data_IF_744269710504
#
_entry.id   IF_744269710504
#
_cell.length_a   1.000
_cell.length_b   1.000
_cell.length_c   1.000
_cell.angle_alpha   90.00
_cell.angle_beta   90.00
_cell.angle_gamma   90.00
#
_symmetry.space_group_name_H-M   'P 1'
#
loop_
_entity.id
_entity.type
_entity.pdbx_description
1 polymer ?
#
# COMPACT_ATOMS: atom_id res chain seq x y z
N UNK A 1 35.88 -65.23 0.51
CA UNK A 1 35.31 -65.39 1.47
C UNK A 1 34.16 -64.42 1.11
N UNK A 2 32.74 -64.97 0.98
CA UNK A 2 31.74 -64.32 0.43
C UNK A 2 31.04 -63.27 1.24
N UNK A 3 31.38 -63.44 2.90
CA UNK A 3 30.83 -62.23 3.79
C UNK A 3 31.44 -61.06 3.60
N UNK A 4 32.76 -60.91 2.90
CA UNK A 4 33.79 -59.52 2.43
C UNK A 4 33.18 -59.13 1.49
N UNK A 5 32.49 -60.03 0.54
CA UNK A 5 31.64 -59.46 -0.45
C UNK A 5 30.29 -58.81 -0.18
N UNK A 6 30.00 -59.18 0.69
CA UNK A 6 28.24 -58.85 1.07
C UNK A 6 28.11 -57.74 2.00
N UNK A 7 29.14 -56.81 2.66
CA UNK A 7 29.50 -55.72 3.21
C UNK A 7 29.96 -54.73 2.40
N UNK A 8 30.99 -54.99 1.23
CA UNK A 8 30.82 -54.21 0.10
C UNK A 8 29.67 -53.61 -0.50
N UNK A 9 29.38 -54.32 -0.77
CA UNK A 9 27.74 -54.16 -1.39
C UNK A 9 26.93 -53.47 -0.52
N UNK A 10 26.73 -53.79 0.65
CA UNK A 10 26.00 -52.64 1.59
C UNK A 10 26.35 -51.40 1.92
N UNK A 11 27.47 -51.15 1.95
CA UNK A 11 28.09 -50.26 2.10
C UNK A 11 28.00 -49.21 0.89
N UNK A 12 28.25 -50.15 -0.29
CA UNK A 12 27.77 -48.87 -1.91
C UNK A 12 26.31 -48.85 -1.95
N UNK A 13 25.36 -49.75 -1.40
CA UNK A 13 24.28 -49.41 -1.53
C UNK A 13 23.86 -48.25 -0.40
N UNK A 14 24.86 -48.11 0.78
CA UNK A 14 24.11 -46.88 1.90
C UNK A 14 24.95 -45.63 1.55
N UNK A 15 25.90 -45.68 0.52
CA UNK A 15 26.32 -44.70 -0.21
C UNK A 15 25.58 -43.90 -1.41
N UNK A 16 24.98 -44.74 -1.83
CA UNK A 16 24.11 -44.47 -3.11
C UNK A 16 22.85 -44.11 -2.20
N UNK A 17 22.29 -44.39 -0.72
CA UNK A 17 21.03 -43.57 -0.29
C UNK A 17 21.22 -42.37 -0.18
N UNK A 18 22.64 -42.02 0.59
CA UNK A 18 22.83 -40.71 0.93
C UNK A 18 23.42 -39.73 0.02
N UNK A 19 23.47 -40.27 -1.26
CA UNK A 19 23.45 -39.34 -2.08
C UNK A 19 22.11 -39.03 -2.99
N UNK A 20 21.16 -40.00 -2.54
CA UNK A 20 19.95 -39.76 -3.32
C UNK A 20 18.98 -38.66 -2.55
N UNK A 21 18.95 -39.19 -0.76
CA UNK A 21 18.94 -38.50 0.27
C UNK A 21 19.24 -36.66 -0.28
N UNK A 22 20.07 -36.40 -0.78
CA UNK A 22 21.00 -34.86 -0.63
C UNK A 22 20.52 -34.57 -2.10
N UNK A 23 20.26 -35.00 -2.66
CA UNK A 23 19.70 -34.67 -3.92
C UNK A 23 18.43 -34.48 -3.70
N UNK A 24 17.75 -35.53 -3.64
CA UNK A 24 15.66 -35.06 -3.01
C UNK A 24 15.93 -33.64 -1.83
N UNK A 25 16.57 -33.65 -0.98
CA UNK A 25 16.95 -32.21 -0.44
C UNK A 25 17.11 -31.10 -0.80
N UNK A 26 18.13 -31.18 -2.01
CA UNK A 26 18.25 -29.75 -2.79
C UNK A 26 17.21 -29.60 -3.50
N UNK A 27 17.08 -30.45 -4.08
CA UNK A 27 15.70 -30.48 -5.64
C UNK A 27 14.31 -29.65 -4.23
N UNK A 28 13.97 -30.28 -3.20
CA UNK A 28 13.01 -29.95 -2.02
C UNK A 28 13.47 -28.21 -2.30
N UNK A 29 14.49 -27.79 -1.53
CA UNK A 29 15.40 -26.78 -1.07
C UNK A 29 14.84 -25.62 -2.68
N UNK A 30 15.07 -26.03 -3.71
CA UNK A 30 14.97 -24.98 -4.85
C UNK A 30 13.24 -25.15 -5.28
N UNK A 31 12.62 -25.73 -5.34
CA UNK A 31 11.28 -25.78 -5.21
C UNK A 31 10.76 -25.05 -4.50
N UNK A 32 10.96 -24.87 -3.15
CA UNK A 32 10.27 -24.06 -2.01
C UNK A 32 10.90 -22.29 -1.68
N UNK A 33 12.23 -22.47 -2.49
CA UNK A 33 12.74 -21.34 -3.10
C UNK A 33 11.88 -20.42 -4.38
N UNK A 34 11.57 -21.23 -5.17
CA UNK A 34 10.86 -20.69 -6.44
C UNK A 34 9.31 -20.19 -5.96
N UNK A 35 8.80 -21.51 -5.32
CA UNK A 35 7.12 -20.85 -4.37
C UNK A 35 7.36 -19.71 -3.86
N UNK A 36 8.53 -19.47 -3.00
CA UNK A 36 8.58 -18.73 -2.24
C UNK A 36 8.58 -16.79 -3.13
N UNK A 37 9.24 -16.95 -3.99
CA UNK A 37 9.56 -16.29 -5.26
C UNK A 37 8.11 -15.82 -6.14
N UNK A 38 7.45 -16.78 -6.82
CA UNK A 38 6.26 -16.55 -7.24
C UNK A 38 5.02 -15.91 -6.04
N UNK A 39 5.41 -16.10 -4.72
CA UNK A 39 4.14 -15.77 -4.03
C UNK A 39 4.62 -14.38 -3.86
N UNK A 40 6.13 -14.03 -3.36
CA UNK A 40 6.48 -12.51 -3.79
C UNK A 40 5.85 -11.89 -4.92
N UNK A 41 5.96 -12.23 -5.91
CA UNK A 41 6.02 -11.46 -7.34
C UNK A 41 4.52 -11.10 -7.40
N UNK A 42 3.51 -11.94 -7.10
CA UNK A 42 2.06 -12.49 -7.05
C UNK A 42 1.87 -11.20 -6.10
N UNK A 43 2.33 -10.99 -5.00
CA UNK A 43 1.83 -9.97 -3.57
C UNK A 43 2.10 -9.05 -4.72
N UNK A 44 3.47 -8.25 -5.26
CA UNK A 44 3.85 -6.83 -5.77
C UNK A 44 2.86 -6.79 -6.71
N UNK A 45 2.18 -7.73 -7.75
CA UNK A 45 1.47 -7.34 -8.53
C UNK A 45 -0.42 -7.30 -8.08
N UNK A 46 -0.44 -7.78 -7.05
CA UNK A 46 -1.69 -7.76 -6.33
C UNK A 46 -1.64 -5.95 -5.87
N UNK A 47 -1.01 -5.47 -5.82
CA UNK A 47 -0.63 -4.20 -5.19
C UNK A 47 -0.41 -3.01 -6.77
N UNK A 48 0.14 -3.58 -7.67
CA UNK A 48 -0.11 -3.03 -9.18
C UNK A 48 -1.68 -2.70 -9.53
N UNK A 49 -1.83 -4.15 -9.80
CA UNK A 49 -3.66 -4.25 -9.67
C UNK A 49 -4.57 -3.36 -9.15
N UNK A 50 -4.30 -3.12 -7.56
CA UNK A 50 -5.23 -2.33 -6.80
C UNK A 50 -4.95 -0.79 -7.10
N UNK A 51 -3.60 -0.33 -7.82
CA UNK A 51 -3.20 1.01 -7.79
C UNK A 51 -3.79 1.53 -8.93
N UNK A 52 -4.80 0.86 -10.00
CA UNK A 52 -5.10 1.10 -10.99
C UNK A 52 -6.48 2.14 -11.04
N UNK A 53 -6.70 2.58 -9.89
CA UNK A 53 -7.89 4.08 -9.59
C UNK A 53 -7.18 5.57 -10.18
N UNK A 54 -6.18 5.43 -10.47
CA UNK A 54 -5.75 6.58 -10.73
C UNK A 54 -4.49 6.58 -11.82
N UNK A 55 -4.44 6.45 -13.03
CA UNK A 55 -3.86 6.15 -14.29
C UNK A 55 -3.57 7.63 -14.98
N UNK A 56 -2.15 7.71 -15.21
CA UNK A 56 -1.28 8.57 -15.84
C UNK A 56 -2.11 9.26 -17.13
N UNK A 57 -3.41 10.17 -17.22
CA UNK A 57 -3.90 10.62 -18.28
C UNK A 57 -4.20 12.02 -17.89
N UNK A 58 -3.66 12.86 -17.59
CA UNK A 58 -3.92 14.26 -18.05
C UNK A 58 -5.00 14.81 -17.15
N UNK A 59 -5.14 15.16 -15.69
CA UNK A 59 -5.59 15.97 -15.29
C UNK A 59 -6.79 15.58 -14.06
N UNK A 60 -6.69 15.90 -13.13
CA UNK A 60 -8.29 15.28 -12.08
C UNK A 60 -9.70 14.42 -12.83
N UNK A 61 -9.53 13.12 -12.27
CA UNK A 61 -10.99 12.35 -12.79
C UNK A 61 -11.28 11.64 -11.38
N UNK A 62 -12.59 11.59 -11.67
CA UNK A 62 -13.59 11.42 -10.68
C UNK A 62 -13.30 9.95 -11.13
N UNK A 63 -12.94 8.71 -9.97
CA UNK A 63 -13.35 7.72 -10.14
C UNK A 63 -14.12 6.67 -8.70
N UNK A 64 -14.13 5.91 -9.55
CA UNK A 64 -15.22 5.42 -8.46
C UNK A 64 -14.38 3.85 -7.45
N UNK A 65 -13.99 3.85 -6.23
CA UNK A 65 -13.92 3.32 -5.36
C UNK A 65 -14.92 2.57 -4.65
N UNK A 66 -15.40 1.28 -4.21
CA UNK A 66 -16.58 0.65 -3.58
C UNK A 66 -17.71 1.86 -3.32
N UNK A 67 -18.26 2.58 -4.60
CA UNK A 67 -19.01 3.36 -4.94
C UNK A 67 -18.60 4.34 -4.40
N UNK A 68 -17.34 5.23 -3.94
CA UNK A 68 -17.03 6.36 -3.17
C UNK A 68 -16.47 6.77 -4.55
N UNK A 69 -16.87 8.12 -5.07
CA UNK A 69 -16.18 9.34 -6.02
C UNK A 69 -14.89 10.05 -5.39
N UNK A 70 -13.51 9.62 -5.77
CA UNK A 70 -12.25 9.70 -5.62
C UNK A 70 -11.96 10.40 -6.27
N UNK A 71 -10.99 11.34 -5.87
CA UNK A 71 -10.42 12.69 -7.08
C UNK A 71 -9.05 12.05 -7.22
N UNK A 72 -8.44 12.03 -8.07
CA UNK A 72 -7.05 11.37 -8.93
C UNK A 72 -6.13 12.65 -9.13
N UNK A 73 -4.80 12.87 -8.86
CA UNK A 73 -3.76 13.80 -9.09
C UNK A 73 -2.57 13.29 -9.49
N UNK A 74 -2.23 12.78 -10.45
CA UNK A 74 -0.80 12.61 -10.95
C UNK A 74 -0.37 10.84 -10.32
N UNK A 75 -1.25 10.10 -10.24
CA UNK A 75 -1.36 8.36 -9.74
C UNK A 75 -1.70 8.55 -8.18
N UNK A 76 -1.85 9.97 -7.40
CA UNK A 76 -2.17 9.89 -6.26
C UNK A 76 -3.96 9.75 -6.16
N UNK A 77 -4.51 9.54 -4.93
CA UNK A 77 -5.53 9.38 -4.57
C UNK A 77 -5.72 10.58 -3.59
N UNK A 78 -6.19 11.87 -3.86
CA UNK A 78 -6.58 13.05 -3.24
C UNK A 78 -7.32 12.95 -1.98
N UNK A 79 -7.02 12.63 -0.54
CA UNK A 79 -7.84 12.69 0.40
C UNK A 79 -8.34 13.55 1.12
N UNK A 80 -7.63 14.76 0.36
CA UNK A 80 -7.69 16.14 1.27
C UNK A 80 -7.60 17.12 0.69
N UNK A 81 -8.19 18.39 0.58
CA UNK A 81 -7.71 19.40 -0.21
C UNK A 81 -8.44 20.93 1.09
N UNK A 82 -7.31 22.19 0.78
CA UNK A 82 -7.65 22.71 1.02
C UNK A 82 -7.13 24.06 0.25
N UNK A 83 -7.42 25.24 0.63
CA UNK A 83 -7.48 26.13 -0.07
C UNK A 83 -7.82 27.01 -1.57
N UNK A 84 -8.55 25.74 -1.99
CA UNK A 84 -9.51 26.31 -3.62
C UNK A 84 -10.21 27.21 -3.36
N UNK A 85 -10.21 28.25 -4.72
CA UNK A 85 -10.67 29.13 -4.86
C UNK A 85 -12.26 29.48 -4.79
N UNK A 86 -13.11 29.73 -3.97
CA UNK A 86 -14.38 29.75 -3.81
C UNK A 86 -15.06 31.04 -4.22
N UNK A 87 -16.11 30.56 -5.16
CA UNK A 87 -16.96 31.99 -5.75
C UNK A 87 -17.70 33.22 -5.20
N UNK A 88 -17.23 33.82 -5.50
CA UNK A 88 -17.92 35.20 -4.61
C UNK A 88 -19.52 35.16 -3.72
N UNK A 89 -19.15 35.10 -2.70
CA UNK A 89 -20.81 35.14 -2.02
C UNK A 89 -20.96 33.24 -1.79
N UNK A 90 -19.75 32.96 -1.96
CA UNK A 90 -19.88 31.43 -1.27
C UNK A 90 -19.68 30.83 0.00
N UNK A 91 -19.84 30.17 0.65
CA UNK A 91 -18.89 30.11 2.00
C UNK A 91 -17.91 28.97 1.67
N UNK A 92 -16.74 29.10 2.44
CA UNK A 92 -15.99 27.79 2.08
C UNK A 92 -16.20 26.91 3.31
N UNK A 93 -15.68 25.39 2.46
CA UNK A 93 -15.70 24.45 3.25
C UNK A 93 -15.58 24.01 4.96
N UNK A 94 -16.28 24.45 5.80
CA UNK A 94 -16.16 24.36 7.06
C UNK A 94 -15.30 23.18 7.53
N UNK A 95 -14.23 22.83 8.69
CA UNK A 95 -13.61 21.65 8.91
C UNK A 95 -13.86 21.48 10.19
N UNK A 96 -14.25 22.65 11.11
CA UNK A 96 -14.94 22.19 12.67
C UNK A 96 -15.75 21.24 12.46
N UNK A 97 -15.73 20.06 12.45
CA UNK A 97 -16.51 19.07 11.88
C UNK A 97 -17.05 18.21 13.75
N UNK A 98 -18.23 17.78 13.62
CA UNK A 98 -18.19 16.54 14.71
C UNK A 98 -17.49 15.33 14.08
N UNK A 99 -17.04 14.10 15.18
CA UNK A 99 -16.71 13.09 14.41
C UNK A 99 -17.26 12.28 13.19
N UNK A 100 -18.75 11.61 13.74
CA UNK A 100 -19.33 11.54 12.80
C UNK A 100 -19.46 11.53 10.86
N UNK A 101 -18.95 13.17 10.83
CA UNK A 101 -18.57 13.89 9.64
C UNK A 101 -17.07 13.49 9.44
N UNK A 102 -16.72 13.83 9.96
CA UNK A 102 -14.95 13.27 9.67
C UNK A 102 -15.18 11.78 9.21
N UNK A 103 -15.81 10.84 10.11
CA UNK A 103 -15.88 9.17 9.16
C UNK A 103 -16.98 9.68 8.16
N UNK A 104 -17.70 9.86 7.29
CA UNK A 104 -18.11 9.88 6.53
C UNK A 104 -17.57 10.27 4.89
N UNK A 105 -16.72 11.81 5.97
CA UNK A 105 -16.69 13.21 4.44
C UNK A 105 -17.79 14.11 4.06
N UNK A 106 -16.89 15.04 4.24
CA UNK A 106 -17.10 16.21 4.11
C UNK A 106 -16.56 17.36 2.94
N UNK A 107 -17.42 18.58 2.64
CA UNK A 107 -16.67 19.09 1.38
C UNK A 107 -17.07 18.17 -0.32
N UNK A 108 -16.70 19.16 -0.60
CA UNK A 108 -17.06 19.15 -2.88
C UNK A 108 -15.64 18.51 -3.34
N UNK A 109 -15.70 17.70 -4.08
CA UNK A 109 -13.96 17.24 -4.99
C UNK A 109 -13.75 18.46 -5.94
N UNK A 110 -14.70 19.35 -6.44
CA UNK A 110 -14.50 20.61 -6.98
C UNK A 110 -14.33 22.25 -5.70
N UNK A 111 -14.12 21.80 -5.05
CA UNK A 111 -13.53 22.50 -3.41
C UNK A 111 -12.73 21.93 -2.55
N UNK A 112 -12.87 22.20 -1.54
CA UNK A 112 -12.36 21.98 -0.61
C UNK A 112 -13.22 20.93 0.21
N UNK A 113 -12.03 19.90 0.74
CA UNK A 113 -13.05 18.64 1.29
C UNK A 113 -11.88 17.65 1.87
N UNK A 114 -12.55 16.94 2.82
CA UNK A 114 -12.21 15.66 3.34
C UNK A 114 -13.01 14.38 2.68
N UNK A 115 -12.47 13.44 2.54
CA UNK A 115 -12.72 11.75 1.90
C UNK A 115 -13.41 11.26 2.87
N UNK A 116 -13.18 11.69 3.90
CA UNK A 116 -13.47 10.47 5.35
C UNK A 116 -12.47 9.58 5.38
N UNK A 117 -12.73 9.24 6.92
CA UNK A 117 -12.00 7.90 7.79
C UNK A 117 -11.98 6.51 7.41
N UNK A 118 -13.67 6.55 6.78
CA UNK A 118 -13.98 5.49 6.60
C UNK A 118 -13.17 4.98 5.29
N UNK A 119 -12.89 5.81 4.52
CA UNK A 119 -12.51 6.02 3.05
C UNK A 119 -11.00 5.69 3.34
N UNK A 120 -10.32 6.63 3.61
CA UNK A 120 -9.16 6.28 4.11
C UNK A 120 -9.05 5.20 4.78
N UNK A 121 -9.20 4.15 5.56
CA UNK A 121 -9.31 3.03 6.41
C UNK A 121 -9.43 1.85 5.28
N UNK A 122 -10.32 2.06 4.24
CA UNK A 122 -10.62 0.89 3.59
C UNK A 122 -9.50 1.16 2.50
N UNK A 123 -8.73 2.47 1.74
CA UNK A 123 -8.24 2.37 1.08
C UNK A 123 -6.55 1.41 0.97
N UNK A 124 -5.94 2.04 2.73
CA UNK A 124 -4.72 1.76 3.23
C UNK A 124 -5.26 0.08 3.53
N UNK A 125 -6.00 -0.58 3.52
CA UNK A 125 -6.30 -1.82 3.58
C UNK A 125 -6.14 -2.58 2.16
N UNK A 126 -6.24 -1.72 1.26
CA UNK A 126 -6.80 -2.24 -0.29
C UNK A 126 -5.08 -2.05 -0.63
N UNK A 127 -3.74 -1.75 0.15
CA UNK A 127 -2.76 -1.81 -0.30
C UNK A 127 -1.93 0.03 -0.51
N UNK A 128 -2.92 1.01 -0.56
CA UNK A 128 -2.62 2.05 -1.10
C UNK A 128 -1.89 3.01 0.22
N UNK A 129 -0.50 2.37 0.62
CA UNK A 129 0.00 2.90 2.16
C UNK A 129 0.78 3.93 1.96
N UNK A 130 1.40 4.32 1.18
CA UNK A 130 2.06 5.88 0.73
C UNK A 130 1.39 7.03 0.78
N UNK A 131 1.96 7.91 1.74
CA UNK A 131 1.10 9.23 2.09
C UNK A 131 1.85 10.11 1.46
N UNK A 132 1.44 11.11 0.74
CA UNK A 132 1.92 12.63 -0.23
C UNK A 132 1.07 13.85 0.92
N UNK A 133 2.02 14.91 1.35
CA UNK A 133 1.41 15.92 1.95
C UNK A 133 2.07 17.21 1.03
N UNK A 134 1.39 17.49 0.39
CA UNK A 134 1.63 18.75 -0.38
C UNK A 134 1.69 20.28 0.51
N UNK A 135 2.26 21.55 1.10
CA UNK A 135 1.47 22.54 1.87
C UNK A 135 2.36 23.86 0.50
N UNK A 136 1.98 24.83 0.73
CA UNK A 136 2.12 26.01 0.16
C UNK A 136 1.54 27.29 1.15
N UNK A 137 2.60 27.67 2.00
CA UNK A 137 2.55 29.33 2.37
C UNK A 137 2.04 30.83 1.64
N UNK A 138 1.81 31.48 2.20
CA UNK A 138 1.06 32.20 1.74
C UNK A 138 2.11 33.44 1.23
N UNK A 139 2.98 33.35 0.80
CA UNK A 139 4.37 33.47 -0.23
C UNK A 139 4.40 33.13 -1.66
N UNK A 140 3.53 31.49 -1.21
CA UNK A 140 3.52 30.75 -2.23
C UNK A 140 4.83 29.86 -2.43
N UNK A 141 5.73 29.94 -1.45
CA UNK A 141 6.57 28.53 -0.71
C UNK A 141 6.20 27.60 -0.71
N UNK A 142 6.39 26.30 -1.88
CA UNK A 142 5.71 25.13 -1.79
C UNK A 142 6.73 24.08 -0.84
N UNK A 143 6.50 23.19 -0.16
CA UNK A 143 6.87 22.41 0.42
C UNK A 143 6.12 21.12 0.65
N UNK A 144 6.94 19.85 1.02
CA UNK A 144 6.36 18.75 0.84
C UNK A 144 6.50 17.68 1.73
N UNK A 145 6.07 16.63 2.16
CA UNK A 145 6.60 15.66 2.91
C UNK A 145 5.52 14.83 2.41
N UNK A 146 6.90 13.20 2.89
CA UNK A 146 6.22 11.59 2.04
C UNK A 146 6.29 10.98 3.15
N UNK A 147 5.47 10.05 3.27
CA UNK A 147 5.86 8.55 4.14
C UNK A 147 5.43 7.31 3.27
N UNK A 148 6.33 6.64 3.92
CA UNK A 148 6.25 5.00 3.25
C UNK A 148 5.56 4.49 3.29
N UNK A 149 5.17 4.32 4.96
CA UNK A 149 4.03 3.95 5.36
C UNK A 149 3.21 4.81 6.23
N UNK A 150 1.61 5.17 5.46
CA UNK A 150 0.65 5.26 6.16
C UNK A 150 -0.42 4.28 6.02
N UNK A 151 -1.08 4.20 7.70
CA UNK A 151 -2.13 3.23 7.71
C UNK A 151 -3.34 3.71 8.30
N UNK A 152 -4.55 3.53 8.13
CA UNK A 152 -5.21 4.10 9.30
C UNK A 152 -6.18 2.81 9.82
N UNK A 153 -6.94 2.52 10.87
CA UNK A 153 -6.89 1.18 11.45
C UNK A 153 -8.49 1.40 11.51
N UNK A 154 -9.75 0.78 11.46
CA UNK A 154 -10.89 0.58 12.11
C UNK A 154 -11.45 1.55 12.61
N UNK A 155 -12.61 1.63 13.00
CA UNK A 155 -13.86 2.21 13.57
C UNK A 155 -13.20 1.66 15.05
N UNK A 156 -13.48 0.47 15.10
CA UNK A 156 -12.97 0.09 16.17
C UNK A 156 -11.96 0.31 17.25
N UNK A 157 -10.55 0.93 15.90
CA UNK A 157 -9.54 1.29 17.01
C UNK A 157 -9.16 2.83 16.87
N UNK A 158 -10.83 3.55 16.73
CA UNK A 158 -10.99 5.08 16.72
C UNK A 158 -9.77 5.96 15.51
N UNK A 159 -10.04 5.03 14.25
CA UNK A 159 -8.74 5.00 13.44
C UNK A 159 -7.36 5.57 13.32
N UNK A 160 -7.05 5.06 14.26
CA UNK A 160 -5.53 5.38 14.77
C UNK A 160 -5.10 5.30 13.14
N UNK A 161 -3.82 6.47 13.52
CA UNK A 161 -2.91 6.48 12.64
C UNK A 161 -1.31 5.66 12.86
N UNK A 162 -1.09 4.52 11.87
CA UNK A 162 0.39 4.67 11.95
C UNK A 162 1.17 4.97 10.18
N UNK A 163 2.18 5.65 10.81
CA UNK A 163 2.72 6.43 9.96
C UNK A 163 4.91 6.37 9.68
N UNK A 164 5.45 5.96 9.04
CA UNK A 164 6.76 6.02 9.19
C UNK A 164 7.53 6.32 8.12
N UNK A 165 9.02 6.16 7.87
CA UNK A 165 9.44 6.57 6.54
C UNK A 165 9.69 8.06 6.10
N UNK A 166 9.72 8.86 6.92
CA UNK A 166 9.36 10.10 6.39
C UNK A 166 10.48 10.65 6.00
N UNK A 167 9.70 11.39 4.44
CA UNK A 167 11.01 11.63 3.49
C UNK A 167 10.20 13.69 3.15
N UNK A 168 11.25 14.50 2.87
CA UNK A 168 10.52 15.89 2.35
C UNK A 168 11.42 16.92 3.08
N UNK A 169 10.96 18.56 2.61
CA UNK A 169 11.25 19.73 2.34
C UNK A 169 10.15 20.35 3.41
N UNK A 170 9.25 19.35 3.89
CA UNK A 170 8.39 20.15 4.96
C UNK A 170 8.78 20.40 6.50
N UNK A 171 10.05 19.66 6.78
CA UNK A 171 10.55 19.30 8.14
C UNK A 171 9.69 18.54 8.99
N UNK A 172 9.80 17.30 10.08
CA UNK A 172 9.20 16.99 10.81
C UNK A 172 8.76 17.94 11.98
#
# INVERSE_FOLDING_TARGET
NVFNNLTNQLATVGKYQQEILREIRNTSSKVFQGVTTILTEFGSLKHHVNNTACLTDGGPRGSNIRNKLILCDNEWIIIQRRGTPSLPGTERTNFDRIWAVYENGFGTIGGDFWIGLKAIHELTTEGYTQLKVDLEDWNGEKRYAMFDVFEVAGSKDKYRLTVSGYTGIAGD
#
